data_IF_278188437031
#
_entry.id   IF_278188437031
#
_cell.length_a   1.000
_cell.length_b   1.000
_cell.length_c   1.000
_cell.angle_alpha   90.00
_cell.angle_beta   90.00
_cell.angle_gamma   90.00
#
_symmetry.space_group_name_H-M   'P 1'
#
loop_
_entity.id
_entity.type
_entity.pdbx_description
1 polymer ?
#
# COMPACT_ATOMS: atom_id res chain seq x y z
N UNK A 1 -17.08 -31.12 -12.29
CA UNK A 1 -16.42 -30.96 -11.21
C UNK A 1 -14.46 -31.30 -11.06
N UNK A 2 -14.91 -32.87 -11.83
CA UNK A 2 -13.49 -33.33 -12.08
C UNK A 2 -12.10 -32.53 -13.34
N UNK A 3 -12.98 -31.56 -14.11
CA UNK A 3 -12.16 -31.28 -15.20
C UNK A 3 -11.78 -29.63 -14.29
N UNK A 4 -12.35 -29.30 -13.56
CA UNK A 4 -11.91 -27.43 -13.02
C UNK A 4 -10.73 -28.19 -11.96
N UNK A 5 -11.02 -29.39 -11.32
CA UNK A 5 -9.99 -29.31 -10.43
C UNK A 5 -8.55 -29.97 -11.02
N UNK A 6 -8.53 -30.98 -12.00
CA UNK A 6 -7.76 -30.74 -12.93
C UNK A 6 -7.33 -30.21 -13.50
N UNK A 7 -7.32 -28.52 -14.10
CA UNK A 7 -7.28 -27.48 -14.62
C UNK A 7 -6.91 -26.36 -13.65
N UNK A 8 -7.09 -26.45 -12.34
CA UNK A 8 -6.30 -25.89 -11.15
C UNK A 8 -4.89 -26.40 -11.30
N UNK A 9 -4.13 -24.97 -10.20
CA UNK A 9 -2.51 -25.36 -10.22
C UNK A 9 -2.53 -26.95 -9.07
N UNK A 10 -1.71 -27.55 -9.40
CA UNK A 10 -0.99 -28.43 -8.18
C UNK A 10 -0.97 -28.23 -6.84
N UNK A 11 -1.01 -28.93 -5.76
CA UNK A 11 -0.85 -28.59 -4.15
C UNK A 11 0.65 -27.81 -4.18
N UNK A 12 2.02 -28.14 -4.86
CA UNK A 12 3.18 -27.74 -4.99
C UNK A 12 3.39 -25.89 -5.64
N UNK A 13 2.22 -26.00 -6.46
CA UNK A 13 2.37 -25.16 -7.41
C UNK A 13 1.70 -23.80 -7.14
N UNK A 14 0.28 -24.25 -6.21
CA UNK A 14 -0.22 -23.53 -5.10
C UNK A 14 0.40 -23.06 -4.37
N UNK A 15 1.35 -24.00 -3.58
CA UNK A 15 2.22 -23.51 -2.03
C UNK A 15 3.08 -22.43 -2.66
N UNK A 16 3.68 -23.30 -3.56
CA UNK A 16 5.00 -21.96 -4.24
C UNK A 16 4.27 -20.48 -4.27
N UNK A 17 2.96 -20.49 -4.97
CA UNK A 17 2.68 -19.32 -5.54
C UNK A 17 1.93 -18.30 -4.09
N UNK A 18 1.06 -19.30 -3.58
CA UNK A 18 1.30 -18.51 -1.80
C UNK A 18 2.21 -17.98 -0.87
N UNK A 19 3.27 -18.84 -1.09
CA UNK A 19 4.49 -18.19 -0.41
C UNK A 19 5.29 -17.26 -0.94
N UNK A 20 5.23 -16.96 -2.74
CA UNK A 20 5.73 -16.04 -2.89
C UNK A 20 4.98 -14.32 -2.61
N UNK A 21 3.24 -14.82 -3.12
CA UNK A 21 2.44 -13.41 -2.67
C UNK A 21 2.41 -13.15 -1.51
N UNK A 22 2.62 -14.20 -0.32
CA UNK A 22 2.94 -13.80 1.04
C UNK A 22 4.08 -12.83 1.66
N UNK A 23 4.98 -13.10 0.68
CA UNK A 23 6.18 -12.62 0.81
C UNK A 23 6.17 -11.16 0.30
N UNK A 24 5.69 -10.99 -0.69
CA UNK A 24 5.48 -9.94 -1.55
C UNK A 24 4.73 -8.53 -1.22
N UNK A 25 3.69 -9.23 -0.33
CA UNK A 25 2.71 -8.33 -0.18
C UNK A 25 2.46 -7.91 1.49
N UNK A 26 3.57 -8.44 2.31
CA UNK A 26 3.94 -8.02 3.44
C UNK A 26 4.17 -6.61 3.84
N UNK A 27 3.67 -5.60 5.06
CA UNK A 27 4.53 -4.50 5.21
C UNK A 27 5.61 -4.46 6.25
N UNK A 28 6.58 -3.92 6.10
CA UNK A 28 7.70 -3.89 6.76
C UNK A 28 7.68 -2.29 7.71
N UNK A 29 7.32 -2.44 8.97
CA UNK A 29 7.10 -1.67 10.01
C UNK A 29 8.28 -0.32 10.02
N UNK A 30 8.79 -0.60 9.25
CA UNK A 30 10.12 0.42 9.28
C UNK A 30 10.13 1.78 7.76
N UNK A 31 9.14 0.91 6.68
CA UNK A 31 8.89 1.70 5.34
C UNK A 31 8.27 2.70 5.71
N UNK A 32 8.79 3.85 5.28
CA UNK A 32 8.74 5.34 4.97
C UNK A 32 7.41 5.29 4.06
N UNK A 33 5.84 6.27 4.13
CA UNK A 33 5.04 6.07 3.55
C UNK A 33 4.82 7.31 2.66
N UNK A 34 3.95 7.10 1.67
CA UNK A 34 3.96 8.47 0.86
C UNK A 34 3.76 9.68 1.46
N UNK A 35 5.22 10.50 1.18
CA UNK A 35 4.98 11.84 1.50
C UNK A 35 5.84 12.31 3.19
N UNK A 36 6.21 11.02 3.48
CA UNK A 36 6.91 10.77 4.64
C UNK A 36 8.67 11.01 4.14
N UNK A 37 9.25 12.10 3.83
CA UNK A 37 10.58 12.47 3.97
C UNK A 37 11.72 12.15 5.19
N UNK A 38 12.12 11.05 5.89
CA UNK A 38 13.20 11.56 6.66
C UNK A 38 14.22 11.85 6.45
N UNK A 39 14.89 11.46 5.51
CA UNK A 39 15.98 12.26 4.95
C UNK A 39 16.27 13.85 5.06
N UNK A 40 15.04 14.67 4.87
CA UNK A 40 15.35 15.77 4.98
C UNK A 40 16.32 16.56 4.24
N UNK A 41 16.03 16.13 3.34
CA UNK A 41 17.53 16.36 2.25
C UNK A 41 16.83 18.16 1.79
N UNK A 42 15.58 18.36 1.62
CA UNK A 42 15.02 19.95 1.40
C UNK A 42 15.38 20.73 2.57
N UNK A 43 16.11 21.86 2.66
CA UNK A 43 16.18 22.68 3.45
C UNK A 43 15.56 24.54 3.38
N UNK A 44 15.52 24.30 2.29
CA UNK A 44 15.05 25.63 2.08
C UNK A 44 13.03 25.73 2.30
N UNK A 45 12.85 27.17 3.08
CA UNK A 45 10.99 27.17 3.72
C UNK A 45 10.15 26.72 2.45
N UNK A 46 10.46 27.15 1.23
CA UNK A 46 9.22 27.16 -0.16
C UNK A 46 9.26 25.49 0.13
N UNK A 47 10.28 24.46 -0.43
CA UNK A 47 10.34 23.21 0.09
C UNK A 47 9.36 22.13 1.08
N UNK A 48 9.69 22.91 2.09
CA UNK A 48 9.42 22.82 3.28
C UNK A 48 7.73 22.85 3.46
N UNK A 49 7.28 23.97 2.79
CA UNK A 49 5.66 24.51 3.23
C UNK A 49 5.02 23.62 1.55
N UNK A 50 5.55 23.63 0.50
CA UNK A 50 5.58 22.49 0.15
C UNK A 50 5.23 20.72 0.10
N UNK A 51 5.92 20.27 0.85
CA UNK A 51 5.97 19.42 1.67
C UNK A 51 4.62 19.05 2.74
N UNK A 52 4.50 20.19 3.47
CA UNK A 52 3.67 20.07 4.48
C UNK A 52 1.91 20.91 3.48
N UNK A 53 2.49 21.01 2.45
CA UNK A 53 0.87 21.11 1.64
C UNK A 53 0.56 19.85 1.23
N UNK A 54 1.25 18.78 0.59
CA UNK A 54 1.32 17.62 0.14
C UNK A 54 0.87 16.95 1.13
N UNK A 55 1.55 16.78 2.43
CA UNK A 55 0.75 15.94 3.40
C UNK A 55 -0.81 16.20 3.94
N UNK A 56 -1.15 17.50 3.74
CA UNK A 56 -1.74 17.93 4.26
C UNK A 56 -3.29 17.23 3.10
N UNK A 57 -2.84 17.45 1.90
CA UNK A 57 -3.60 17.23 1.32
C UNK A 57 -3.95 15.43 0.84
N UNK A 58 -2.63 14.77 1.27
CA UNK A 58 -2.53 13.35 1.86
C UNK A 58 -3.42 12.78 2.34
N UNK A 59 -3.63 13.47 3.77
CA UNK A 59 -4.55 13.42 4.55
C UNK A 59 -5.78 13.66 4.47
N UNK A 60 -6.52 14.45 4.06
CA UNK A 60 -7.88 14.53 3.02
C UNK A 60 -8.14 13.29 2.33
N UNK A 61 -7.43 13.02 1.60
CA UNK A 61 -7.45 11.67 0.75
C UNK A 61 -8.01 10.85 1.80
N UNK A 62 -6.96 10.65 2.46
CA UNK A 62 -7.27 9.35 3.77
C UNK A 62 -8.85 9.37 4.05
N UNK A 63 -8.77 10.43 4.62
CA UNK A 63 -9.91 10.48 5.29
C UNK A 63 -11.29 10.59 4.16
N UNK A 64 -11.27 11.02 3.18
CA UNK A 64 -12.34 10.90 2.00
C UNK A 64 -12.26 8.60 1.86
N UNK A 65 -10.85 7.99 1.61
CA UNK A 65 -11.12 6.90 1.32
C UNK A 65 -11.81 6.10 2.44
N UNK A 66 -11.04 6.58 3.65
CA UNK A 66 -11.99 6.04 5.23
C UNK A 66 -13.63 5.84 5.12
N UNK A 67 -13.79 7.55 5.22
CA UNK A 67 -15.44 7.02 4.84
C UNK A 67 -16.14 6.66 3.79
N UNK A 68 -15.22 6.38 2.39
CA UNK A 68 -16.20 5.63 1.19
C UNK A 68 -16.16 4.18 1.45
N UNK A 69 -15.14 3.89 2.61
CA UNK A 69 -14.49 2.34 2.82
C UNK A 69 -15.81 2.15 4.11
N UNK A 70 -16.28 3.04 5.12
CA UNK A 70 -17.50 2.63 5.88
C UNK A 70 -18.81 2.09 5.28
N UNK A 71 -18.71 2.06 3.65
CA UNK A 71 -20.41 1.91 3.31
C UNK A 71 -19.78 0.60 2.43
N UNK A 72 -18.77 -0.07 2.22
CA UNK A 72 -18.29 -1.37 1.62
C UNK A 72 -18.32 -2.53 2.18
N UNK A 73 -19.17 -3.42 1.83
CA UNK A 73 -18.53 -4.60 2.75
C UNK A 73 -17.41 -5.39 2.47
N UNK A 74 -16.65 -5.01 1.27
CA UNK A 74 -15.11 -5.46 1.15
C UNK A 74 -14.84 -3.83 1.09
N UNK A 75 -13.76 -3.15 1.93
CA UNK A 75 -12.99 -1.99 2.18
C UNK A 75 -12.20 -2.10 0.93
N UNK A 76 -11.48 -1.06 0.12
CA UNK A 76 -10.33 -0.99 -0.62
C UNK A 76 -9.29 -0.08 -0.04
N UNK A 77 -8.54 -0.95 0.26
CA UNK A 77 -7.39 -0.20 0.88
C UNK A 77 -6.04 -0.19 0.98
N UNK A 78 -5.88 -0.53 -0.36
CA UNK A 78 -4.26 -0.39 -1.25
C UNK A 78 -3.69 0.74 -1.52
N UNK A 79 -4.84 1.83 -1.66
CA UNK A 79 -4.64 3.30 -2.21
C UNK A 79 -4.48 4.25 -0.92
N UNK A 80 -4.72 3.82 0.47
CA UNK A 80 -4.72 4.80 1.55
C UNK A 80 -3.11 5.12 1.86
N UNK A 81 -2.56 6.57 1.17
CA UNK A 81 -1.56 6.99 1.72
C UNK A 81 -0.75 6.35 2.65
N UNK A 82 -1.12 5.79 3.78
CA UNK A 82 -0.67 5.45 5.02
C UNK A 82 -0.59 3.56 4.53
N UNK A 83 -0.85 3.10 3.32
CA UNK A 83 -0.62 1.65 2.95
C UNK A 83 0.28 2.04 1.62
N UNK A 84 0.48 3.23 1.24
CA UNK A 84 1.39 3.44 -0.24
C UNK A 84 3.21 3.81 -0.12
N UNK A 85 3.84 3.03 0.00
CA UNK A 85 5.39 2.95 0.56
C UNK A 85 5.97 4.14 -0.54
N UNK A 86 6.59 4.91 -0.05
CA UNK A 86 7.38 6.58 -0.92
C UNK A 86 8.03 5.75 -2.10
N UNK A 87 8.67 4.22 -2.11
CA UNK A 87 9.27 3.95 -3.38
C UNK A 87 9.28 2.52 -3.63
N UNK A 88 9.51 1.78 -4.70
CA UNK A 88 9.50 0.40 -4.65
C UNK A 88 10.63 -0.49 -4.07
N UNK A 89 10.52 -0.83 -3.05
CA UNK A 89 11.22 -1.87 -1.77
C UNK A 89 11.20 -3.14 -1.69
N UNK A 90 9.84 -3.76 -2.87
CA UNK A 90 9.78 -5.19 -2.55
C UNK A 90 9.80 -5.73 -4.06
#
# INVERSE_FOLDING_TARGET
>A
MEHIMNSLPTKDQAGATIGVVFDLTRKFDDEPHLGEFPERLFTDKAAEDAISRFQGKLHKISKAIEHRNDKLEFPYTYLLPENTPNSVAI
#
